data_IF_456227324660
#
_entry.id   IF_456227324660
#
_cell.length_a   1.000
_cell.length_b   1.000
_cell.length_c   1.000
_cell.angle_alpha   90.00
_cell.angle_beta   90.00
_cell.angle_gamma   90.00
#
_symmetry.space_group_name_H-M   'P 1'
#
loop_
_entity.id
_entity.type
_entity.pdbx_description
1 polymer ?
#
# COMPACT_ATOMS: atom_id res chain seq x y z
N UNK A 1 -4.15 11.81 8.11
CA UNK A 1 -4.56 10.66 8.29
C UNK A 1 -4.40 8.90 7.40
N UNK A 2 -3.31 8.40 8.30
CA UNK A 2 -3.30 6.93 7.36
C UNK A 2 -4.01 5.78 7.64
N UNK A 3 -3.79 5.23 6.46
CA UNK A 3 -4.53 3.81 6.65
C UNK A 3 -3.58 2.95 6.13
N UNK A 4 -4.17 1.76 7.26
CA UNK A 4 -3.24 0.45 6.80
C UNK A 4 -3.83 -0.89 6.86
N UNK A 5 -3.92 -1.07 5.34
CA UNK A 5 -4.32 -2.11 4.96
C UNK A 5 -3.45 -3.39 5.12
N UNK A 6 -3.82 -4.33 5.31
CA UNK A 6 -2.70 -5.83 5.71
C UNK A 6 -3.04 -6.93 4.13
N UNK A 7 -4.12 -6.63 3.40
CA UNK A 7 -4.86 -7.69 3.03
C UNK A 7 -3.55 -8.75 1.95
N UNK A 8 -2.81 -8.46 1.40
CA UNK A 8 -2.05 -8.81 1.17
C UNK A 8 -0.74 -8.65 1.06
N UNK A 9 0.37 -8.92 2.87
CA UNK A 9 1.60 -8.72 3.25
C UNK A 9 1.73 -9.80 3.72
N UNK A 10 2.38 -10.77 3.21
CA UNK A 10 2.78 -12.19 3.65
C UNK A 10 4.80 -12.33 3.80
N UNK A 11 4.80 -13.36 4.49
CA UNK A 11 3.84 -13.69 5.36
C UNK A 11 3.30 -12.53 6.44
N UNK A 12 2.61 -12.93 7.91
CA UNK A 12 2.02 -12.48 8.62
C UNK A 12 3.12 -11.69 9.64
N UNK A 13 4.24 -12.32 9.41
CA UNK A 13 5.59 -11.42 10.43
C UNK A 13 6.17 -10.63 9.17
N UNK A 14 6.27 -10.13 8.17
CA UNK A 14 6.02 -9.13 7.38
C UNK A 14 5.56 -7.75 7.38
N UNK A 15 3.96 -8.97 7.54
CA UNK A 15 2.81 -7.34 8.06
C UNK A 15 3.34 -6.87 9.28
N UNK A 16 3.67 -7.77 10.41
CA UNK A 16 3.02 -7.08 11.34
C UNK A 16 4.63 -6.26 11.71
N UNK A 17 5.93 -6.74 11.10
CA UNK A 17 6.97 -5.82 10.89
C UNK A 17 6.43 -4.44 10.25
N UNK A 18 5.86 -4.04 8.82
CA UNK A 18 5.74 -2.78 8.47
C UNK A 18 4.47 -2.10 9.69
N UNK A 19 3.35 -2.77 10.31
CA UNK A 19 2.58 -2.15 10.92
C UNK A 19 3.70 -1.41 12.41
N UNK A 20 4.19 -2.22 12.70
CA UNK A 20 5.25 -2.10 14.38
C UNK A 20 6.06 -0.57 13.48
N UNK A 21 6.50 -0.49 12.13
CA UNK A 21 7.35 0.39 11.34
C UNK A 21 6.24 1.59 11.31
N UNK A 22 5.18 1.39 11.08
CA UNK A 22 4.36 2.52 10.70
C UNK A 22 3.99 3.32 12.08
N UNK A 23 2.93 2.03 13.02
CA UNK A 23 3.64 2.94 14.01
C UNK A 23 4.43 4.04 15.15
N UNK A 24 5.43 3.39 15.09
CA UNK A 24 6.36 3.82 15.08
C UNK A 24 6.87 5.00 14.68
N UNK A 25 6.28 5.52 13.53
CA UNK A 25 6.43 6.46 12.50
C UNK A 25 5.10 7.66 12.78
N UNK A 26 4.02 7.13 12.67
CA UNK A 26 2.94 7.64 13.21
C UNK A 26 3.26 8.67 14.99
N UNK A 27 3.53 7.66 15.47
CA UNK A 27 3.72 8.37 16.86
C UNK A 27 4.33 9.23 17.14
N UNK A 28 6.26 9.38 16.04
CA UNK A 28 7.01 10.19 15.49
C UNK A 28 6.56 11.28 15.50
N UNK A 29 5.89 11.03 14.03
CA UNK A 29 5.54 12.23 13.32
C UNK A 29 3.63 12.80 14.23
N UNK A 30 3.21 12.55 15.01
CA UNK A 30 2.12 13.10 15.77
C UNK A 30 1.21 12.68 14.85
N UNK A 31 0.38 11.47 14.18
CA UNK A 31 -0.23 11.22 12.98
C UNK A 31 -1.59 10.37 13.49
N UNK A 32 -2.72 10.08 13.08
CA UNK A 32 -3.82 9.04 13.47
C UNK A 32 -3.24 8.05 12.15
N UNK A 33 -4.14 6.89 12.47
CA UNK A 33 -3.86 5.94 11.57
C UNK A 33 -5.15 4.61 11.55
N UNK A 34 -5.19 5.06 11.01
CA UNK A 34 -6.82 3.39 10.69
C UNK A 34 -6.28 2.21 10.59
N UNK A 35 -6.58 1.53 11.41
CA UNK A 35 -6.33 -0.01 11.12
C UNK A 35 -7.04 -0.71 11.06
N UNK A 36 -6.78 -1.43 9.98
CA UNK A 36 -7.81 -2.69 9.22
C UNK A 36 -7.19 -4.05 10.34
N UNK A 37 -8.03 -4.63 10.59
CA UNK A 37 -7.58 -5.98 11.74
C UNK A 37 -7.79 -7.64 10.49
N UNK A 38 -8.58 -7.04 9.55
CA UNK A 38 -8.24 -8.58 8.84
C UNK A 38 -7.16 -8.49 8.15
N UNK A 39 -7.01 -9.98 8.06
CA UNK A 39 -5.70 -10.02 7.33
C UNK A 39 -6.45 -11.00 6.29
N UNK A 40 -6.84 -11.01 5.11
CA UNK A 40 -7.22 -11.87 4.40
C UNK A 40 -7.13 -12.49 3.40
N UNK A 41 -5.64 -13.19 3.17
CA UNK A 41 -4.75 -14.07 2.56
C UNK A 41 -5.56 -14.39 1.37
N UNK A 42 -6.60 -15.84 2.33
CA UNK A 42 -7.20 -16.42 1.41
C UNK A 42 -8.13 -15.98 0.36
N UNK A 43 -8.51 -14.78 0.93
CA UNK A 43 -9.53 -13.98 -0.53
C UNK A 43 -8.60 -13.09 -1.86
N UNK A 44 -7.25 -13.15 -0.99
CA UNK A 44 -6.39 -12.24 -1.98
C UNK A 44 -6.18 -13.73 -2.86
N UNK A 45 -6.19 -14.93 -2.54
CA UNK A 45 -5.44 -15.76 -3.55
C UNK A 45 -6.55 -15.66 -4.32
N UNK A 46 -7.82 -16.45 -3.99
CA UNK A 46 -8.68 -17.36 -4.45
C UNK A 46 -8.90 -15.99 -5.79
N UNK A 47 -8.94 -14.77 -5.84
CA UNK A 47 -9.03 -13.35 -6.82
C UNK A 47 -8.11 -13.85 -7.40
N UNK A 48 -6.95 -14.05 -7.42
CA UNK A 48 -5.66 -14.52 -8.49
C UNK A 48 -5.21 -15.32 -8.97
N UNK A 49 -5.66 -16.57 -8.30
CA UNK A 49 -5.02 -18.09 -9.19
C UNK A 49 -5.42 -17.65 -10.40
N UNK A 50 -5.45 -18.65 -11.03
CA UNK A 50 -5.47 -18.51 -12.68
C UNK A 50 -5.12 -16.98 -13.66
N UNK A 51 -4.63 -16.56 -12.51
CA UNK A 51 -4.62 -14.65 -13.07
C UNK A 51 -3.45 -14.07 -12.29
N UNK A 52 -2.38 -15.22 -12.01
CA UNK A 52 -0.91 -14.70 -11.61
C UNK A 52 -0.38 -13.64 -12.28
N UNK A 53 -0.21 -13.62 -13.60
CA UNK A 53 0.31 -12.42 -14.55
C UNK A 53 0.17 -10.93 -14.29
N UNK A 54 -1.26 -11.10 -13.94
CA UNK A 54 -1.86 -9.55 -13.46
C UNK A 54 -2.21 -9.86 -12.07
N UNK A 55 -1.36 -10.48 -10.83
CA UNK A 55 -1.76 -10.11 -9.49
C UNK A 55 -1.82 -8.20 -9.06
N UNK A 56 -0.81 -7.71 -9.80
CA UNK A 56 -0.67 -6.24 -9.19
C UNK A 56 -1.52 -5.31 -9.80
N UNK A 57 -2.27 -5.57 -10.74
CA UNK A 57 -3.78 -5.19 -10.77
C UNK A 57 -4.25 -4.92 -10.20
N UNK A 58 -5.03 -6.29 -9.97
CA UNK A 58 -5.97 -6.69 -8.72
C UNK A 58 -5.39 -5.50 -7.41
N UNK A 59 -4.60 -6.25 -6.62
CA UNK A 59 -3.67 -5.63 -5.55
C UNK A 59 -3.62 -4.18 -5.52
N UNK A 60 -3.46 -3.41 -6.72
CA UNK A 60 -3.57 -2.04 -6.37
C UNK A 60 -5.10 -1.63 -6.32
N UNK A 61 -5.69 -2.38 -7.04
CA UNK A 61 -7.31 -1.84 -7.13
C UNK A 61 -7.87 -1.95 -5.99
N UNK A 62 -7.62 -2.97 -5.22
CA UNK A 62 -8.76 -3.25 -4.18
C UNK A 62 -7.93 -2.14 -2.79
N UNK A 63 -6.37 -2.60 -2.80
CA UNK A 63 -6.06 -1.35 -2.02
C UNK A 63 -6.11 -0.01 -2.01
N UNK A 64 -6.46 0.48 -3.63
CA UNK A 64 -7.44 1.90 -3.45
C UNK A 64 -8.55 2.27 -3.45
N UNK A 65 -9.02 0.95 -3.81
CA UNK A 65 -10.86 0.96 -3.32
C UNK A 65 -10.90 1.27 -2.24
N UNK A 66 -10.26 -0.04 -1.05
CA UNK A 66 -10.74 0.33 0.24
C UNK A 66 -10.22 1.71 1.15
N UNK A 67 -9.24 2.29 0.04
CA UNK A 67 -8.67 3.34 0.76
C UNK A 67 -9.80 4.21 0.69
N UNK A 68 -10.70 4.67 -0.68
CA UNK A 68 -11.30 5.74 -1.18
C UNK A 68 -12.40 5.32 -0.37
N UNK A 69 -13.41 4.08 -0.17
CA UNK A 69 -14.42 3.85 0.19
C UNK A 69 -13.94 4.68 2.06
N UNK A 70 -13.25 4.55 2.55
CA UNK A 70 -12.34 4.80 3.67
C UNK A 70 -12.87 6.20 3.96
N UNK A 71 -12.15 7.00 2.99
CA UNK A 71 -11.72 8.48 2.72
C UNK A 71 -13.42 9.23 2.14
N UNK A 72 -13.95 8.22 1.65
CA UNK A 72 -15.66 9.17 1.66
C UNK A 72 -16.33 8.72 2.91
N UNK A 73 -16.39 7.55 3.29
CA UNK A 73 -17.06 7.38 4.87
C UNK A 73 -16.81 8.78 5.87
N UNK A 74 -15.47 8.72 5.97
CA UNK A 74 -14.61 9.88 6.92
C UNK A 74 -14.96 10.92 6.07
N UNK A 75 -15.44 11.26 5.00
CA UNK A 75 -15.40 12.61 4.52
C UNK A 75 -14.24 13.22 4.20
N UNK A 76 -12.84 12.74 4.01
CA UNK A 76 -11.86 13.13 3.54
C UNK A 76 -11.82 14.24 2.39
N UNK A 77 -10.92 15.28 1.83
CA UNK A 77 -11.16 15.63 0.58
C UNK A 77 -10.60 15.27 -0.58
N UNK A 78 -9.77 14.07 -0.16
CA UNK A 78 -8.54 13.62 -1.30
C UNK A 78 -8.20 12.04 -0.80
N UNK A 79 -7.97 11.12 -1.49
CA UNK A 79 -7.32 10.08 -1.11
C UNK A 79 -5.79 9.76 -2.23
N UNK A 80 -5.23 9.02 -1.17
CA UNK A 80 -3.83 8.47 -2.17
C UNK A 80 -3.16 7.34 -1.23
N UNK A 81 -2.15 6.90 -2.01
CA UNK A 81 -1.67 5.80 -1.64
C UNK A 81 0.66 5.61 -1.59
N UNK A 82 0.44 5.10 -0.86
CA UNK A 82 2.32 4.65 -0.17
C UNK A 82 2.54 4.13 -1.76
N UNK A 83 2.21 3.45 -2.42
CA UNK A 83 2.69 2.79 -3.40
C UNK A 83 3.29 3.73 -4.19
N UNK A 84 3.29 5.09 -4.46
CA UNK A 84 3.51 6.03 -5.37
C UNK A 84 5.12 6.12 -4.92
N UNK A 85 5.49 5.88 -3.56
CA UNK A 85 6.48 5.81 -3.37
C UNK A 85 7.46 5.08 -4.05
N UNK A 86 7.12 4.13 -4.37
CA UNK A 86 8.01 2.58 -4.97
C UNK A 86 8.89 2.71 -6.93
N UNK A 87 9.93 2.89 -6.50
CA UNK A 87 10.44 2.71 -8.10
C UNK A 87 10.18 1.87 -8.71
N UNK A 88 9.32 0.47 -7.77
CA UNK A 88 9.09 -0.86 -8.81
C UNK A 88 7.98 -1.05 -9.23
N UNK A 89 6.61 -0.01 -9.03
CA UNK A 89 5.18 0.06 -8.97
C UNK A 89 5.10 0.88 -10.50
N UNK A 90 4.14 0.01 -11.01
CA UNK A 90 3.54 0.33 -12.08
C UNK A 90 2.70 2.20 -11.75
N UNK A 91 3.61 2.73 -11.89
CA UNK A 91 2.89 4.12 -11.47
C UNK A 91 1.39 4.64 -12.25
N UNK A 92 1.80 4.36 -13.97
CA UNK A 92 0.63 5.02 -14.89
C UNK A 92 -0.42 4.48 -14.52
N UNK A 93 -0.69 2.95 -13.86
CA UNK A 93 -1.48 2.05 -13.84
C UNK A 93 -2.35 2.22 -12.48
N UNK A 94 -1.62 2.71 -11.49
CA UNK A 94 -1.62 3.59 -9.80
C UNK A 94 -2.51 4.55 -10.57
N UNK A 95 -2.26 5.19 -11.23
CA UNK A 95 -3.00 6.71 -11.51
C UNK A 95 -3.92 6.89 -11.68
N UNK A 96 -3.98 5.47 -13.32
CA UNK A 96 -5.35 5.47 -13.51
C UNK A 96 -6.63 4.52 -12.86
N UNK A 97 -6.20 3.45 -12.02
CA UNK A 97 -6.73 2.89 -11.17
C UNK A 97 -7.53 4.11 -10.09
N UNK A 98 -6.53 5.11 -9.36
CA UNK A 98 -6.98 6.17 -8.75
C UNK A 98 -7.95 7.03 -8.77
N UNK A 99 -7.69 7.63 -10.79
CA UNK A 99 -8.70 8.13 -11.38
C UNK A 99 -9.85 7.76 -11.55
N UNK A 100 -10.20 6.94 -11.71
CA UNK A 100 -11.10 5.82 -12.20
C UNK A 100 -12.01 5.95 -10.61
N UNK A 101 -11.49 5.52 -9.98
CA UNK A 101 -11.73 5.25 -8.27
C UNK A 101 -12.54 6.48 -7.80
N UNK A 102 -11.62 7.80 -8.02
CA UNK A 102 -12.27 8.90 -7.86
C UNK A 102 -13.78 9.01 -8.40
N UNK A 103 -13.98 9.09 -9.61
CA UNK A 103 -14.87 9.56 -10.30
C UNK A 103 -16.15 8.57 -10.17
N UNK A 104 -15.99 7.03 -9.61
CA UNK A 104 -16.91 6.22 -9.18
C UNK A 104 -17.46 6.66 -8.26
N UNK A 105 -16.18 6.94 -6.41
CA UNK A 105 -17.18 7.10 -5.38
C UNK A 105 -16.87 8.83 -5.18
N UNK A 106 -16.58 9.71 -6.20
CA UNK A 106 -17.06 10.86 -5.75
C UNK A 106 -15.79 11.51 -4.62
N UNK A 107 -14.79 11.29 -4.89
CA UNK A 107 -13.39 11.51 -3.78
C UNK A 107 -12.43 11.77 -4.49
N UNK A 108 -12.07 12.82 -4.48
CA UNK A 108 -10.82 13.22 -5.47
C UNK A 108 -9.37 12.28 -5.45
N UNK A 109 -8.77 11.76 -6.84
CA UNK A 109 -7.38 10.97 -6.39
C UNK A 109 -6.51 11.89 -6.35
N UNK A 110 -5.85 12.38 -5.36
CA UNK A 110 -4.47 12.63 -4.97
C UNK A 110 -3.35 12.37 -5.63
N UNK A 111 -2.84 11.96 -6.93
CA UNK A 111 -1.38 11.59 -7.43
C UNK A 111 -0.58 12.29 -7.53
N UNK A 112 1.13 11.93 -6.69
CA UNK A 112 1.51 13.08 -6.41
C UNK A 112 3.13 11.75 -7.22
N UNK A 113 4.20 12.06 -7.61
CA UNK A 113 5.22 11.41 -8.10
C UNK A 113 6.06 11.58 -6.14
N UNK A 114 5.90 10.52 -5.46
CA UNK A 114 6.57 10.61 -4.63
C UNK A 114 8.31 10.12 -5.13
N UNK A 115 8.79 9.43 -5.80
CA UNK A 115 10.03 8.61 -6.38
C UNK A 115 11.03 9.84 -6.37
N UNK A 116 10.74 10.83 -6.30
CA UNK A 116 11.55 12.67 -6.24
C UNK A 116 12.13 12.34 -4.86
N UNK A 117 11.46 12.08 -3.51
CA UNK A 117 12.23 12.53 -2.43
C UNK A 117 12.52 11.04 -1.91
N UNK A 118 13.55 9.71 -2.70
CA UNK A 118 13.46 8.96 -2.40
C UNK A 118 14.80 9.10 -1.78
N UNK A 119 15.70 9.90 -2.03
CA UNK A 119 17.21 9.73 -1.46
C UNK A 119 16.80 10.12 0.10
N UNK A 120 16.04 10.74 0.19
CA UNK A 120 15.62 11.62 1.41
C UNK A 120 14.96 10.64 2.79
N UNK A 121 14.00 10.04 1.66
CA UNK A 121 13.28 8.55 2.12
C UNK A 121 13.76 7.69 3.05
N UNK A 122 15.04 7.53 2.16
CA UNK A 122 15.79 6.08 2.60
C UNK A 122 16.85 6.78 3.70
N UNK A 123 17.21 8.11 3.25
CA UNK A 123 17.74 8.74 4.73
C UNK A 123 17.01 8.82 5.87
N UNK A 124 16.07 9.43 6.14
CA UNK A 124 15.01 9.50 6.95
C UNK A 124 15.21 7.92 7.70
N UNK A 125 14.60 6.74 7.01
CA UNK A 125 14.19 5.80 7.49
C UNK A 125 15.72 5.02 8.15
N UNK A 126 16.61 5.44 7.72
CA UNK A 126 17.96 5.07 8.26
C UNK A 126 17.98 5.71 9.85
N UNK A 127 17.82 7.11 9.80
CA UNK A 127 17.71 8.00 10.89
C UNK A 127 17.10 7.07 12.21
N UNK A 128 15.61 7.19 11.38
CA UNK A 128 14.77 6.50 12.48
C UNK A 128 14.56 5.04 12.80
N UNK A 129 15.74 4.82 12.28
CA UNK A 129 15.66 3.04 12.43
C UNK A 129 14.67 2.42 11.93
N UNK A 130 13.71 2.63 11.06
CA UNK A 130 12.55 1.95 10.85
C UNK A 130 12.80 0.68 9.55
N UNK A 131 11.39 -0.06 9.74
CA UNK A 131 11.86 -1.59 9.02
C UNK A 131 11.69 -1.25 7.42
N UNK A 132 12.73 -1.53 6.83
CA UNK A 132 12.40 -1.49 5.34
C UNK A 132 12.19 -2.49 4.62
N UNK A 133 10.75 -3.20 3.87
CA UNK A 133 10.52 -4.06 3.32
C UNK A 133 11.49 -4.21 1.93
N UNK A 134 11.88 -5.36 1.76
CA UNK A 134 12.39 -6.30 0.76
C UNK A 134 11.59 -6.21 -0.40
N UNK A 135 10.57 -6.11 -0.31
CA UNK A 135 9.72 -6.72 -1.61
C UNK A 135 8.38 -6.04 -1.68
N UNK A 136 7.20 -6.51 -2.07
CA UNK A 136 5.85 -5.62 -2.50
C UNK A 136 4.97 -5.98 -1.12
N UNK A 137 5.31 -7.34 -0.49
CA UNK A 137 4.56 -7.95 0.40
C UNK A 137 3.65 -9.49 -0.06
N UNK A 138 3.58 -9.47 -1.74
CA UNK A 138 2.89 -10.73 -2.01
C UNK A 138 3.65 -11.69 -2.13
N UNK A 139 2.97 -13.03 -1.92
CA UNK A 139 3.17 -14.02 -1.91
C UNK A 139 4.54 -14.41 -3.08
N UNK A 140 3.93 -13.90 -4.43
CA UNK A 140 4.92 -14.15 -5.49
C UNK A 140 5.78 -13.43 -5.79
N UNK A 141 5.94 -12.23 -5.32
CA UNK A 141 6.83 -11.26 -5.31
C UNK A 141 8.08 -11.43 -4.33
N UNK A 142 7.67 -12.45 -2.92
CA UNK A 142 8.67 -13.42 -2.34
C UNK A 142 8.85 -14.24 -2.96
N UNK A 143 8.40 -15.24 -3.68
CA UNK A 143 8.97 -16.34 -4.55
C UNK A 143 9.71 -15.69 -5.69
N UNK A 144 9.35 -14.84 -6.58
CA UNK A 144 10.31 -14.20 -7.21
C UNK A 144 11.93 -13.98 -6.90
N UNK A 145 11.75 -13.24 -5.38
CA UNK A 145 13.23 -12.60 -4.52
C UNK A 145 13.56 -14.02 -4.14
N UNK A 146 13.12 -15.18 -4.54
CA UNK A 146 14.17 -16.49 -3.81
C UNK A 146 14.45 -17.55 -4.79
N UNK A 147 13.75 -17.38 -5.44
CA UNK A 147 13.19 -18.51 -6.77
C UNK A 147 14.10 -17.59 -8.00
N UNK A 148 14.96 -17.05 -7.63
CA UNK A 148 15.71 -16.99 -9.19
C UNK A 148 16.62 -18.34 -9.64
#
# INVERSE_FOLDING_TARGET
>A
MGFFYPHNIHPYTECQKRRNALELYAEHEKFRVIWDKEYNLMEFLQNIVFRESSRCAYCYHDRIKSTALLAKRGKFDYFTTTLLYSKFQNHEMIKSIGESLAKSTGIPFYYNDFRKGWKEGIEESKRLQLYRQQYCGCIYSEKDRFYK
#
